data_IF_237782137079
#
_entry.id   IF_237782137079
#
_cell.length_a   1.000
_cell.length_b   1.000
_cell.length_c   1.000
_cell.angle_alpha   90.00
_cell.angle_beta   90.00
_cell.angle_gamma   90.00
#
_symmetry.space_group_name_H-M   'P 1'
#
loop_
_entity.id
_entity.type
_entity.pdbx_description
1 polymer ?
#
# COMPACT_ATOMS: atom_id res chain seq x y z
N UNK A 1 -9.38 -56.31 0.91
CA UNK A 1 -8.30 -55.32 0.25
C UNK A 1 -8.99 -53.79 0.72
N UNK A 2 -10.11 -53.80 1.39
CA UNK A 2 -10.85 -52.25 1.71
C UNK A 2 -10.72 -51.57 2.57
N UNK A 3 -10.01 -52.53 4.11
CA UNK A 3 -9.45 -51.98 5.16
C UNK A 3 -8.48 -51.08 5.16
N UNK A 4 -7.19 -50.91 4.19
CA UNK A 4 -6.49 -50.74 4.07
C UNK A 4 -6.36 -49.01 3.53
N UNK A 5 -7.10 -48.38 2.49
CA UNK A 5 -7.38 -47.70 1.20
C UNK A 5 -8.16 -46.90 2.50
N UNK A 6 -9.09 -46.84 3.42
CA UNK A 6 -9.88 -46.60 4.17
C UNK A 6 -9.25 -45.50 5.17
N UNK A 7 -8.12 -46.42 5.86
CA UNK A 7 -6.93 -45.55 6.68
C UNK A 7 -6.26 -44.74 5.84
N UNK A 8 -6.11 -45.00 4.85
CA UNK A 8 -4.91 -43.69 4.41
C UNK A 8 -5.56 -42.52 3.74
N UNK A 9 -6.66 -42.65 3.79
CA UNK A 9 -7.78 -41.61 3.99
C UNK A 9 -7.95 -40.61 4.70
N UNK A 10 -8.41 -41.41 5.93
CA UNK A 10 -8.17 -40.38 7.58
C UNK A 10 -6.79 -40.28 7.91
N UNK A 11 -5.52 -40.86 7.24
CA UNK A 11 -4.47 -40.08 7.39
C UNK A 11 -4.05 -38.88 6.75
N UNK A 12 -4.54 -38.70 5.53
CA UNK A 12 -4.37 -37.77 4.95
C UNK A 12 -5.31 -36.60 5.09
N UNK A 13 -6.60 -36.97 6.14
CA UNK A 13 -7.30 -35.93 6.69
C UNK A 13 -6.65 -35.08 7.85
N UNK A 14 -6.77 -35.62 8.60
CA UNK A 14 -5.75 -35.57 9.65
C UNK A 14 -4.62 -34.57 9.18
N UNK A 15 -3.90 -34.66 8.72
CA UNK A 15 -2.48 -34.03 8.23
C UNK A 15 -3.14 -32.41 7.13
N UNK A 16 -4.50 -31.99 7.43
CA UNK A 16 -4.95 -30.80 6.44
C UNK A 16 -5.64 -30.10 8.13
N UNK A 17 -5.88 -30.57 9.02
CA UNK A 17 -6.61 -30.16 10.29
C UNK A 17 -5.77 -29.10 11.45
N UNK A 18 -4.51 -29.79 11.44
CA UNK A 18 -3.19 -28.85 12.12
C UNK A 18 -3.02 -27.62 11.58
N UNK A 19 -3.00 -27.34 10.35
CA UNK A 19 -3.34 -25.67 9.84
C UNK A 19 -4.13 -25.13 10.50
N UNK A 20 -4.30 -24.64 11.51
CA UNK A 20 -4.24 -22.80 12.44
C UNK A 20 -3.88 -21.98 11.39
N UNK A 21 -4.55 -22.08 10.10
CA UNK A 21 -4.05 -20.14 9.32
C UNK A 21 -3.87 -19.30 10.81
N UNK A 22 -2.79 -19.37 11.31
CA UNK A 22 -2.47 -18.02 12.12
C UNK A 22 -2.10 -17.62 11.46
N UNK A 23 -2.81 -15.87 10.85
CA UNK A 23 -2.87 -14.69 10.29
C UNK A 23 -2.25 -14.19 11.44
N UNK A 24 -1.10 -14.50 11.70
CA UNK A 24 0.24 -13.74 12.00
C UNK A 24 0.49 -12.39 11.62
N UNK A 25 -0.02 -11.48 12.33
CA UNK A 25 0.08 -10.43 11.71
C UNK A 25 1.84 -10.40 11.43
N UNK A 26 2.46 -10.63 10.30
CA UNK A 26 4.10 -10.62 9.98
C UNK A 26 4.54 -9.36 9.46
N UNK A 27 3.93 -8.10 9.50
CA UNK A 27 4.50 -7.34 9.11
C UNK A 27 4.03 -6.02 10.33
N UNK A 28 4.86 -5.53 10.71
CA UNK A 28 4.57 -4.08 11.95
C UNK A 28 4.62 -3.07 11.07
N UNK A 29 4.44 -2.22 11.29
CA UNK A 29 3.94 -0.61 10.55
C UNK A 29 5.10 -0.58 9.28
N UNK A 30 5.52 -0.22 8.48
CA UNK A 30 6.18 0.16 7.09
C UNK A 30 7.38 0.38 7.44
N UNK A 31 8.96 -0.39 7.42
CA UNK A 31 10.05 0.57 7.93
C UNK A 31 10.18 1.65 7.43
N UNK A 32 10.98 2.88 8.85
CA UNK A 32 10.79 3.75 8.43
C UNK A 32 12.09 3.91 7.60
N UNK A 33 11.51 4.55 6.09
CA UNK A 33 12.60 4.98 4.89
C UNK A 33 13.35 5.96 5.55
N UNK A 34 14.88 6.20 5.96
CA UNK A 34 15.24 7.30 5.42
C UNK A 34 15.27 8.36 4.48
N UNK A 35 14.99 9.63 4.82
CA UNK A 35 14.85 10.66 3.12
C UNK A 35 16.14 10.01 2.49
N UNK A 36 16.08 10.09 1.63
CA UNK A 36 17.31 10.51 0.56
C UNK A 36 18.09 11.22 0.54
N UNK A 37 19.28 11.94 0.51
CA UNK A 37 20.46 13.36 0.39
C UNK A 37 20.00 14.25 -0.92
N UNK A 38 19.41 15.14 -0.36
CA UNK A 38 18.51 16.15 -1.22
C UNK A 38 17.06 16.01 -1.43
N UNK A 39 16.65 15.16 -1.14
CA UNK A 39 15.24 14.86 -0.99
C UNK A 39 14.70 16.38 -1.00
N UNK A 40 13.77 16.54 -2.06
CA UNK A 40 12.83 18.02 -1.16
C UNK A 40 11.90 17.36 -0.37
N UNK A 41 11.38 18.38 0.48
CA UNK A 41 9.76 17.92 1.41
C UNK A 41 8.71 18.07 0.30
N UNK A 42 7.81 16.64 0.59
CA UNK A 42 6.86 16.62 -0.05
C UNK A 42 5.21 17.92 0.50
N UNK A 43 4.81 18.73 -0.55
CA UNK A 43 3.96 19.42 -0.12
C UNK A 43 2.89 18.71 0.16
N UNK A 44 1.69 18.96 1.70
CA UNK A 44 0.81 18.33 1.78
C UNK A 44 -0.34 19.32 1.00
N UNK A 45 -1.55 18.41 0.67
CA UNK A 45 -2.61 19.13 -0.50
C UNK A 45 -3.89 18.36 0.49
N UNK A 46 -5.45 18.44 0.00
CA UNK A 46 -6.48 18.07 0.62
C UNK A 46 -7.46 18.06 -1.11
N UNK A 47 -7.89 16.90 -1.00
CA UNK A 47 -8.92 16.94 -2.10
C UNK A 47 -10.25 16.01 -1.44
N UNK A 48 -11.30 16.74 -1.83
CA UNK A 48 -12.71 16.54 -1.72
C UNK A 48 -12.85 15.17 -2.60
N UNK A 49 -13.50 14.23 -0.96
CA UNK A 49 -13.84 13.28 -1.56
C UNK A 49 -15.15 12.45 -1.48
N UNK A 50 -15.79 11.96 -2.04
CA UNK A 50 -17.11 11.28 -1.59
C UNK A 50 -17.11 10.70 -0.51
N UNK A 51 -17.74 10.47 0.71
CA UNK A 51 -18.13 9.52 1.77
C UNK A 51 -18.41 8.34 1.66
N UNK A 52 -19.56 7.93 0.68
CA UNK A 52 -20.20 6.39 0.06
C UNK A 52 -19.76 6.59 -1.28
N UNK A 53 -19.04 5.76 -2.04
CA UNK A 53 -19.04 5.57 -3.01
C UNK A 53 -20.01 4.65 -3.81
N UNK A 54 -20.68 3.83 -3.13
CA UNK A 54 -21.66 2.78 -3.21
C UNK A 54 -23.42 3.50 -3.52
N UNK A 55 -23.93 4.33 -2.77
CA UNK A 55 -25.12 5.03 -2.58
C UNK A 55 -24.48 6.57 -3.28
N UNK A 56 -25.31 5.93 -4.78
CA UNK A 56 -25.27 7.69 -5.56
C UNK A 56 -26.41 8.72 -4.95
N UNK A 57 -27.43 8.61 -3.95
CA UNK A 57 -28.05 9.69 -3.49
C UNK A 57 -27.04 10.12 -1.91
N UNK A 58 -26.19 9.25 -1.51
CA UNK A 58 -25.06 10.08 -0.45
C UNK A 58 -24.58 11.48 -1.58
N UNK A 59 -24.77 12.26 -0.54
CA UNK A 59 -23.90 14.05 -1.85
C UNK A 59 -23.01 13.71 0.12
N UNK A 60 -22.71 13.28 1.09
CA UNK A 60 -21.75 13.59 2.01
C UNK A 60 -20.20 13.68 1.44
N UNK A 61 -19.70 14.84 1.58
CA UNK A 61 -18.17 14.76 0.97
C UNK A 61 -17.20 14.82 2.27
N UNK A 62 -15.92 14.43 2.50
CA UNK A 62 -14.99 14.53 3.29
C UNK A 62 -13.78 15.49 2.64
N UNK A 63 -12.67 15.97 3.68
CA UNK A 63 -11.58 16.52 3.12
C UNK A 63 -10.35 15.61 3.36
N UNK A 64 -10.37 14.67 2.00
CA UNK A 64 -8.68 13.41 2.00
C UNK A 64 -7.38 14.71 2.06
N UNK A 65 -6.65 14.06 2.87
CA UNK A 65 -5.03 14.40 2.34
C UNK A 65 -4.21 13.47 1.90
N UNK A 66 -3.39 14.08 1.18
CA UNK A 66 -2.25 13.39 0.12
C UNK A 66 -0.86 14.41 0.17
N UNK A 67 0.09 13.74 0.31
CA UNK A 67 1.36 14.51 -0.48
C UNK A 67 1.55 14.54 -1.91
N UNK A 68 2.48 15.63 -2.38
CA UNK A 68 2.96 15.69 -3.45
C UNK A 68 4.33 15.69 -3.48
N UNK A 69 5.11 15.06 -4.37
CA UNK A 69 6.40 15.55 -4.58
C UNK A 69 6.76 15.70 -6.10
N UNK A 70 7.43 17.04 -6.55
CA UNK A 70 7.51 17.24 -7.91
C UNK A 70 8.53 17.59 -8.21
N UNK A 71 9.77 17.20 -7.32
CA UNK A 71 11.13 17.10 -7.80
C UNK A 71 11.59 16.78 -9.16
N UNK A 72 11.42 15.66 -9.37
CA UNK A 72 11.87 15.39 -10.84
C UNK A 72 11.21 15.52 -11.81
N UNK A 73 9.82 16.16 -11.84
CA UNK A 73 8.79 16.19 -12.88
C UNK A 73 9.43 17.27 -13.65
N UNK A 74 9.43 17.41 -15.07
CA UNK A 74 9.99 18.23 -16.16
C UNK A 74 8.77 18.29 -17.01
N UNK A 75 7.80 18.64 -16.82
CA UNK A 75 6.86 18.92 -17.52
C UNK A 75 6.26 17.93 -18.35
N UNK A 76 6.74 16.75 -18.30
CA UNK A 76 6.21 15.44 -18.86
C UNK A 76 7.03 13.89 -18.37
N UNK A 77 5.95 13.15 -18.13
CA UNK A 77 6.57 11.91 -17.61
C UNK A 77 5.09 11.16 -17.14
N UNK A 78 4.89 10.16 -16.62
CA UNK A 78 4.15 9.28 -15.67
C UNK A 78 4.17 9.75 -13.96
N UNK A 79 3.05 9.54 -13.88
CA UNK A 79 2.84 9.68 -12.44
C UNK A 79 2.53 8.83 -11.33
N UNK A 80 3.54 8.42 -10.56
CA UNK A 80 3.55 7.45 -9.51
C UNK A 80 2.60 7.81 -8.64
N UNK A 81 1.96 6.58 -8.29
CA UNK A 81 0.54 7.42 -6.68
C UNK A 81 1.21 5.56 -5.79
N UNK A 82 1.57 6.11 -4.62
CA UNK A 82 1.88 5.68 -3.28
C UNK A 82 0.76 5.55 -2.42
N UNK A 83 -0.26 4.04 -2.83
CA UNK A 83 -1.33 3.95 -1.78
C UNK A 83 -1.04 2.83 -0.68
N UNK A 84 -1.20 4.25 0.50
CA UNK A 84 -0.48 3.29 1.74
C UNK A 84 -1.91 2.63 2.17
N UNK A 85 -1.45 2.12 3.45
CA UNK A 85 -2.16 0.83 4.25
C UNK A 85 -3.00 1.73 5.03
N UNK A 86 -3.09 0.59 6.55
CA UNK A 86 -3.50 1.33 7.84
C UNK A 86 -3.17 2.08 8.35
N UNK A 87 -2.35 2.94 8.18
CA UNK A 87 -1.34 3.65 8.96
C UNK A 87 -1.79 5.12 8.71
N UNK A 88 -1.47 6.13 9.81
CA UNK A 88 -1.03 7.54 9.40
C UNK A 88 -0.35 7.86 8.15
N UNK A 89 -0.79 8.42 6.67
CA UNK A 89 -0.03 8.84 6.35
C UNK A 89 0.99 10.13 6.36
N UNK A 90 1.86 9.44 6.37
CA UNK A 90 3.29 10.30 6.25
C UNK A 90 3.84 11.30 4.61
N UNK A 91 5.09 11.87 4.94
CA UNK A 91 5.54 12.23 3.79
C UNK A 91 6.95 11.40 3.14
N UNK A 92 7.20 10.43 4.08
CA UNK A 92 8.60 9.86 3.64
C UNK A 92 8.99 9.15 2.84
N UNK A 93 7.81 8.17 2.48
CA UNK A 93 7.95 7.72 1.15
C UNK A 93 8.26 8.13 -0.23
N UNK A 94 7.97 9.56 -0.24
CA UNK A 94 8.07 10.45 -1.15
C UNK A 94 9.16 11.30 -1.16
N UNK A 95 9.97 11.05 -0.41
CA UNK A 95 11.46 11.28 -0.42
C UNK A 95 12.80 10.30 0.00
N UNK A 96 12.63 8.56 -0.44
CA UNK A 96 13.11 7.80 -0.15
C UNK A 96 12.80 6.89 -0.60
N UNK A 97 13.18 5.53 -0.75
CA UNK A 97 13.09 4.45 -0.92
C UNK A 97 12.90 3.83 -2.61
N UNK A 98 12.34 2.80 -2.78
CA UNK A 98 12.30 2.66 -4.68
C UNK A 98 11.58 3.67 -5.67
N UNK A 99 10.20 3.68 -5.07
CA UNK A 99 9.39 4.68 -5.54
C UNK A 99 9.94 6.09 -6.24
N UNK A 100 11.14 6.50 -4.93
CA UNK A 100 11.33 7.84 -5.54
C UNK A 100 12.32 8.17 -6.15
N UNK A 101 13.02 6.55 -6.12
CA UNK A 101 14.28 6.51 -7.20
C UNK A 101 13.98 6.12 -8.45
N UNK A 102 12.50 5.27 -9.23
CA UNK A 102 12.15 4.80 -10.09
C UNK A 102 11.71 6.38 -10.93
N UNK A 103 10.79 7.27 -9.64
CA UNK A 103 10.79 9.17 -9.97
C UNK A 103 11.87 9.60 -10.78
N UNK A 104 13.04 9.27 -10.06
CA UNK A 104 13.88 10.22 -10.40
C UNK A 104 14.73 9.55 -11.72
N UNK A 105 14.57 8.28 -12.64
CA UNK A 105 14.45 7.90 -13.49
C UNK A 105 13.98 8.36 -14.57
N UNK A 106 12.74 8.42 -14.28
CA UNK A 106 11.66 8.91 -15.08
C UNK A 106 11.36 9.90 -15.23
N UNK A 107 11.87 11.06 -14.52
CA UNK A 107 11.36 12.82 -14.33
C UNK A 107 9.78 12.43 -14.00
N UNK A 108 9.64 11.77 -13.00
CA UNK A 108 7.91 11.67 -12.68
C UNK A 108 7.60 12.54 -11.29
N UNK A 109 6.10 12.82 -11.08
CA UNK A 109 5.60 13.25 -10.05
C UNK A 109 5.08 12.36 -9.46
N UNK A 110 5.31 12.33 -7.70
CA UNK A 110 4.62 11.13 -7.09
C UNK A 110 3.86 11.95 -6.28
N UNK A 111 2.34 11.03 -6.07
CA UNK A 111 2.11 11.51 -5.11
C UNK A 111 2.10 10.17 -4.00
N UNK A 112 1.46 10.74 -2.67
CA UNK A 112 0.93 9.35 -1.84
C UNK A 112 -0.43 10.05 -1.16
N UNK A 113 -1.37 8.83 -0.74
CA UNK A 113 -2.75 8.96 -0.12
C UNK A 113 -2.76 8.15 0.63
#
# INVERSE_FOLDING_TARGET
>A
MGRLILILCFINVILISEGTISFRSRHGPLRHISPTKGAKHPKSHTITQKLDHFNPSDNRTWSMRYFSNDQFFKGSGPIFVFIGGEWEINSTELMGGHLFEIASQHSSILFRK
#
